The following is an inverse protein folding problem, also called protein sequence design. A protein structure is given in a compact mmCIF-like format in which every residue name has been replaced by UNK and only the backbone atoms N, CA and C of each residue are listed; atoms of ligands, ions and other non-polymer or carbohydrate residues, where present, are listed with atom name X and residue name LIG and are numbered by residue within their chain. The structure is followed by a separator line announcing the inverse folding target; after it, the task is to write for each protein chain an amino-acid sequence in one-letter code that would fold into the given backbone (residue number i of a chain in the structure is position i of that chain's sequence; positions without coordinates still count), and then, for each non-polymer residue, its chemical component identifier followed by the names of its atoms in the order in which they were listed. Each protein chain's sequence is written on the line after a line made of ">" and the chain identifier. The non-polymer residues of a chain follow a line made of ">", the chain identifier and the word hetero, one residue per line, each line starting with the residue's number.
data_IF_797123957087
#
_entry.id   IF_797123957087
#
_cell.length_a   1.000
_cell.length_b   1.000
_cell.length_c   1.000
_cell.angle_alpha   90.00
_cell.angle_beta   90.00
_cell.angle_gamma   90.00
#
_symmetry.space_group_name_H-M   'P 1'
#
loop_
_entity.id
_entity.type
_entity.pdbx_description
1 polymer ?
#
# COMPACT_ATOMS: atom_id res chain seq x y z
N UNK A 1 -8.95 -22.34 5.13
CA UNK A 1 -8.30 -21.33 4.18
C UNK A 1 -9.80 -19.78 4.21
N UNK A 2 -9.52 -19.22 5.63
CA UNK A 2 -10.02 -17.64 5.35
C UNK A 2 -10.48 -17.10 3.69
N UNK A 3 -11.69 -17.10 2.86
CA UNK A 3 -11.58 -16.25 1.58
C UNK A 3 -11.54 -14.98 1.82
N UNK A 4 -10.33 -14.00 2.03
CA UNK A 4 -10.43 -12.95 1.42
C UNK A 4 -11.74 -12.35 0.93
N UNK A 5 -12.57 -12.10 1.47
CA UNK A 5 -14.10 -10.80 0.76
C UNK A 5 -13.72 -9.67 0.49
N UNK A 6 -13.42 -9.47 -0.30
CA UNK A 6 -12.68 -8.01 -0.96
C UNK A 6 -13.51 -6.83 -1.24
N UNK A 7 -13.69 -5.71 -0.36
CA UNK A 7 -14.37 -4.81 -0.35
C UNK A 7 -13.99 -3.73 -1.03
N UNK A 8 -13.07 -3.10 -1.69
CA UNK A 8 -12.38 -2.54 -2.55
C UNK A 8 -11.45 -2.51 -3.27
N UNK A 9 -11.08 -2.33 -4.60
CA UNK A 9 -9.62 -2.09 -5.28
C UNK A 9 -8.45 -1.18 -4.42
N UNK A 10 -7.33 -1.67 -4.56
CA UNK A 10 -6.60 -0.99 -3.99
C UNK A 10 -5.56 -0.50 -4.88
N UNK A 11 -5.10 0.62 -5.17
CA UNK A 11 -4.58 1.72 -5.94
C UNK A 11 -3.59 1.69 -4.91
N UNK A 12 -2.15 1.58 -5.05
CA UNK A 12 -0.86 2.40 -4.37
C UNK A 12 0.05 3.13 -4.75
N UNK A 13 0.46 4.42 -5.09
CA UNK A 13 1.84 4.76 -5.33
C UNK A 13 2.75 5.65 -4.23
N UNK A 14 3.64 5.06 -5.10
CA UNK A 14 5.39 5.58 -3.97
C UNK A 14 5.90 6.68 -4.92
N UNK A 15 6.28 8.09 -4.32
CA UNK A 15 6.91 8.61 -4.06
C UNK A 15 8.48 8.44 -4.11
N UNK A 16 9.17 8.40 -5.04
CA UNK A 16 10.44 8.22 -5.71
C UNK A 16 11.01 8.51 -6.61
N UNK A 17 12.34 8.01 -6.85
CA UNK A 17 12.92 8.21 -7.91
C UNK A 17 12.25 7.17 -9.13
N UNK A 18 12.55 8.07 -10.60
CA UNK A 18 11.96 7.50 -11.60
C UNK A 18 12.77 6.44 -11.80
N UNK A 19 12.35 4.99 -11.87
CA UNK A 19 13.38 3.79 -12.40
C UNK A 19 13.26 3.85 -14.27
N UNK A 20 13.95 3.77 -14.75
CA UNK A 20 14.25 3.26 -16.63
C UNK A 20 15.06 2.19 -16.92
N UNK A 21 14.59 1.62 -18.03
CA UNK A 21 15.87 0.86 -18.70
C UNK A 21 16.34 1.23 -20.07
N UNK A 22 16.05 2.72 -20.32
CA UNK A 22 16.19 3.05 -21.36
C UNK A 22 16.27 5.03 -20.82
N UNK A 23 17.33 5.87 -21.86
CA UNK A 23 16.60 7.52 -22.24
C UNK A 23 15.04 7.75 -22.18
N UNK A 24 14.63 6.70 -23.43
CA UNK A 24 13.33 6.79 -23.10
C UNK A 24 12.15 6.58 -22.75
N UNK A 25 12.59 5.91 -21.78
CA UNK A 25 11.09 5.64 -20.32
C UNK A 25 11.48 6.88 -19.68
N UNK A 26 12.38 7.41 -19.44
CA UNK A 26 12.70 9.20 -18.46
C UNK A 26 11.79 10.01 -19.43
N UNK A 27 11.29 11.14 -18.30
CA UNK A 27 10.59 12.45 -19.22
C UNK A 27 11.86 13.48 -19.64
N UNK A 28 10.87 14.07 -20.57
CA UNK A 28 11.35 15.03 -21.78
C UNK A 28 12.58 16.17 -21.21
N UNK A 29 13.53 15.82 -21.56
CA UNK A 29 15.06 16.44 -20.89
C UNK A 29 16.35 15.53 -19.67
N UNK A 30 15.73 14.79 -19.54
CA UNK A 30 16.16 13.38 -18.26
C UNK A 30 17.28 12.44 -19.10
N UNK A 31 17.79 11.71 -18.48
CA UNK A 31 18.46 9.80 -19.37
C UNK A 31 18.43 9.32 -18.02
N UNK A 32 18.82 8.18 -18.46
CA UNK A 32 18.73 7.31 -17.99
C UNK A 32 20.14 6.83 -17.34
N UNK A 33 20.05 6.94 -16.23
CA UNK A 33 21.49 6.82 -15.60
C UNK A 33 21.15 5.37 -14.55
N UNK A 34 22.49 4.48 -14.14
CA UNK A 34 22.69 3.70 -13.00
C UNK A 34 20.88 3.24 -13.10
N UNK A 35 19.94 2.98 -14.09
CA UNK A 35 18.43 2.23 -13.24
C UNK A 35 17.66 3.59 -12.95
N UNK A 36 18.11 4.83 -13.23
CA UNK A 36 17.35 5.47 -12.66
C UNK A 36 17.05 7.15 -13.31
N UNK A 37 16.06 7.88 -13.69
CA UNK A 37 15.83 8.84 -14.77
C UNK A 37 16.57 10.03 -13.91
N UNK A 38 17.51 10.63 -14.44
CA UNK A 38 18.20 11.90 -13.67
C UNK A 38 18.09 13.05 -14.51
N UNK A 39 18.13 14.64 -14.02
CA UNK A 39 18.06 15.45 -14.56
C UNK A 39 20.06 16.29 -15.49
N UNK A 40 19.74 17.07 -16.10
CA UNK A 40 21.33 17.50 -16.95
C UNK A 40 22.52 17.80 -15.78
N UNK A 41 22.07 17.77 -14.53
CA UNK A 41 23.05 17.71 -13.26
C UNK A 41 23.47 16.66 -12.59
N UNK A 42 22.55 15.26 -13.21
CA UNK A 42 22.88 14.16 -12.52
C UNK A 42 21.90 13.89 -11.63
N UNK A 43 21.20 14.55 -10.99
CA UNK A 43 20.33 14.31 -10.07
C UNK A 43 19.16 13.35 -9.97
N UNK A 44 18.78 12.64 -9.50
CA UNK A 44 17.71 11.47 -9.64
C UNK A 44 16.43 12.73 -9.68
N UNK A 45 15.59 12.43 -10.88
CA UNK A 45 14.00 12.66 -11.21
C UNK A 45 13.42 12.01 -10.16
N UNK A 46 12.20 12.38 -9.20
CA UNK A 46 11.37 12.25 -8.05
C UNK A 46 9.98 12.40 -8.92
N UNK A 47 9.47 11.17 -8.80
CA UNK A 47 7.56 11.39 -8.78
C UNK A 47 6.67 10.24 -8.46
N UNK A 48 5.74 10.54 -8.45
CA UNK A 48 4.85 9.72 -7.92
C UNK A 48 4.92 8.54 -9.12
N UNK A 49 4.81 7.06 -8.68
CA UNK A 49 4.65 5.93 -9.54
C UNK A 49 3.72 5.26 -9.11
N UNK A 50 2.79 4.17 -9.79
CA UNK A 50 2.19 3.12 -9.18
C UNK A 50 2.84 2.63 -8.71
N UNK A 51 3.11 1.55 -7.75
CA UNK A 51 3.56 0.23 -6.96
C UNK A 51 2.92 -0.80 -7.30
N UNK A 52 1.20 -0.58 -6.86
CA UNK A 52 0.25 -1.48 -6.78
C UNK A 52 -0.82 -0.93 -7.45
N UNK A 53 -1.41 -2.05 -8.75
CA UNK A 53 -2.67 -1.18 -9.52
C UNK A 53 -3.80 -2.63 -9.50
N UNK A 54 -5.11 -1.48 -8.96
CA UNK A 54 -6.46 -2.71 -9.18
C UNK A 54 -6.14 -3.67 -8.05
N UNK A 55 -5.56 -3.98 -6.87
CA UNK A 55 -5.61 -5.24 -6.36
C UNK A 55 -7.11 -5.21 -5.28
N UNK A 56 -7.77 -6.18 -5.28
CA UNK A 56 -8.42 -6.38 -4.91
C UNK A 56 -8.35 -6.43 -3.01
N UNK A 57 -8.48 -5.80 -2.39
CA UNK A 57 -8.32 -5.62 -0.54
C UNK A 57 -9.60 -5.60 0.28
N UNK A 58 -9.63 -5.97 1.54
CA UNK A 58 -10.95 -6.09 2.05
C UNK A 58 -10.47 -4.70 3.35
N UNK A 59 -11.15 -3.94 3.32
CA UNK A 59 -11.09 -2.04 4.10
C UNK A 59 -11.77 -2.57 5.39
N UNK A 60 -10.69 -2.10 6.25
CA UNK A 60 -11.77 -2.09 7.70
C UNK A 60 -11.88 -0.45 8.25
N UNK A 61 -12.25 0.54 8.16
CA UNK A 61 -12.31 1.49 7.98
C UNK A 61 -11.88 2.20 9.93
N UNK A 62 -12.43 0.66 10.84
CA UNK A 62 -11.45 1.05 12.04
C UNK A 62 -11.39 -0.35 12.19
N UNK A 63 -10.33 -0.41 12.89
CA UNK A 63 -9.46 -2.08 13.61
C UNK A 63 -10.72 -2.17 14.68
N UNK A 64 -11.49 -3.48 14.18
CA UNK A 64 -12.57 -3.66 15.41
C UNK A 64 -12.12 -4.78 16.09
N UNK A 65 -10.81 -4.71 16.56
CA UNK A 65 -10.69 -5.31 17.82
C UNK A 65 -9.87 -4.25 19.09
N UNK A 66 -10.96 -4.58 20.03
CA UNK A 66 -10.89 -4.33 21.45
C UNK A 66 -9.56 -4.96 21.80
N UNK A 67 -8.76 -5.15 21.95
CA UNK A 67 -7.50 -5.44 22.59
C UNK A 67 -7.97 -5.05 24.14
N UNK A 68 -8.58 -6.10 24.92
CA UNK A 68 -8.61 -5.85 26.14
C UNK A 68 -7.25 -6.16 26.53
N UNK A 69 -6.62 -5.52 26.91
CA UNK A 69 -5.16 -5.08 27.66
C UNK A 69 -5.79 -5.53 29.31
N UNK A 70 -4.99 -5.91 29.90
CA UNK A 70 -5.14 -6.28 31.71
C UNK A 70 -5.30 -4.82 32.64
N UNK A 71 -4.71 -3.62 31.56
CA UNK A 71 -4.59 -2.46 31.83
C UNK A 71 -5.47 -1.77 31.52
N UNK A 72 -6.28 -1.34 31.23
CA UNK A 72 -7.52 -0.86 30.72
C UNK A 72 -7.24 0.77 30.36
N UNK A 73 -6.69 0.38 28.75
CA UNK A 73 -6.27 2.05 27.62
C UNK A 73 -7.60 1.23 26.54
N UNK A 74 -7.97 2.02 26.31
CA UNK A 74 -8.77 2.17 24.96
C UNK A 74 -8.20 2.43 23.80
N UNK A 75 -7.49 1.56 22.97
CA UNK A 75 -6.92 1.18 21.89
C UNK A 75 -7.22 1.50 20.69
N UNK A 76 -7.77 2.79 19.87
CA UNK A 76 -8.36 2.93 18.55
C UNK A 76 -7.09 2.74 17.85
N UNK A 77 -7.90 1.14 16.93
CA UNK A 77 -7.29 0.75 15.79
C UNK A 77 -7.27 1.50 14.48
N UNK A 78 -6.41 1.70 13.99
CA UNK A 78 -6.21 2.56 12.97
C UNK A 78 -6.76 1.86 11.65
N UNK A 79 -7.43 2.61 10.44
CA UNK A 79 -8.00 2.31 9.66
C UNK A 79 -6.86 1.04 9.11
N UNK A 80 -7.31 0.15 8.42
CA UNK A 80 -6.53 -1.56 7.66
C UNK A 80 -6.90 -2.11 6.56
N UNK A 81 -6.22 -2.60 5.64
CA UNK A 81 -6.32 -3.16 4.91
C UNK A 81 -5.97 -4.58 4.91
N UNK A 82 -6.68 -5.47 4.59
CA UNK A 82 -6.18 -7.37 4.38
C UNK A 82 -6.37 -7.69 3.20
N UNK A 83 -5.43 -7.87 2.64
CA UNK A 83 -5.17 -8.17 0.91
C UNK A 83 -3.91 -9.52 1.06
N UNK A 84 -3.90 -9.81 -0.12
CA UNK A 84 -3.31 -11.08 -0.59
C UNK A 84 -1.55 -11.21 -0.01
N UNK A 85 -0.73 -12.59 -0.07
CA UNK A 85 0.42 -11.93 0.54
C UNK A 85 1.26 -11.84 -0.51
N UNK A 86 1.35 -11.68 -1.64
CA UNK A 86 1.94 -11.05 -2.31
C UNK A 86 2.20 -9.67 -2.21
N UNK A 87 0.94 -8.51 -1.51
CA UNK A 87 1.36 -7.53 -0.73
C UNK A 87 2.29 -6.97 -0.07
N UNK A 88 3.23 -8.31 0.37
CA UNK A 88 3.95 -7.85 1.22
C UNK A 88 5.30 -7.38 0.62
N UNK A 89 5.41 -7.84 0.01
CA UNK A 89 6.93 -7.78 -0.85
C UNK A 89 6.40 -6.18 -2.16
N UNK A 90 5.24 -5.48 -2.18
CA UNK A 90 4.99 -4.31 -2.81
C UNK A 90 4.74 -3.55 -2.14
N UNK A 91 4.15 -3.37 -1.32
CA UNK A 91 3.70 -2.20 -0.51
C UNK A 91 4.91 -1.86 0.66
N UNK A 92 5.16 -0.66 1.09
CA UNK A 92 5.48 -0.51 2.43
C UNK A 92 5.27 1.18 2.98
N UNK A 93 5.68 1.53 3.95
CA UNK A 93 5.18 2.68 4.71
C UNK A 93 5.95 3.83 4.18
N UNK A 94 4.91 4.73 3.89
CA UNK A 94 4.64 6.00 3.15
C UNK A 94 4.20 5.70 1.73
N UNK A 95 4.16 4.96 1.25
CA UNK A 95 3.02 4.66 -0.15
C UNK A 95 1.28 5.38 0.49
N UNK A 96 1.36 6.20 -0.73
CA UNK A 96 -0.12 6.73 -0.68
C UNK A 96 -1.24 5.37 -1.29
N UNK A 97 -2.44 5.52 -1.19
CA UNK A 97 -3.44 4.36 -1.29
C UNK A 97 -4.63 5.48 -1.64
N UNK A 98 -5.20 4.71 -2.59
CA UNK A 98 -6.72 4.98 -2.53
C UNK A 98 -7.20 3.21 -3.28
N UNK A 99 -8.70 3.98 -2.36
CA UNK A 99 -9.56 2.78 -2.55
C UNK A 99 -10.70 2.49 -3.20
N UNK A 100 -10.93 2.12 -4.08
CA UNK A 100 -12.20 2.10 -4.74
C UNK A 100 -13.42 1.08 -4.41
N UNK A 101 -14.73 1.18 -4.24
CA UNK A 101 -15.64 0.02 -3.87
C UNK A 101 -16.13 -0.81 -4.93
N UNK A 102 -15.75 -2.35 -4.76
CA UNK A 102 -15.81 -3.21 -5.66
C UNK A 102 -17.64 -3.09 -5.61
N UNK A 103 -18.30 -2.65 -4.79
CA UNK A 103 -19.49 -2.77 -4.96
C UNK A 103 -21.08 -1.72 -4.31
N UNK A 104 -21.92 -1.42 -5.04
CA UNK A 104 -22.66 -0.06 -4.74
C UNK A 104 -22.72 -0.31 -2.80
N UNK A 105 -22.45 0.67 -1.79
CA UNK A 105 -22.92 0.88 -0.99
C UNK A 105 -21.24 1.14 0.32
N UNK A 106 -20.36 1.15 -0.87
CA UNK A 106 -19.56 1.35 -0.02
C UNK A 106 -18.71 2.84 -0.65
N UNK A 107 -17.86 3.35 0.05
CA UNK A 107 -17.39 4.52 -0.31
C UNK A 107 -15.92 4.67 -0.63
N UNK A 108 -15.48 5.58 -1.75
CA UNK A 108 -14.22 5.84 -1.88
C UNK A 108 -13.29 5.99 -1.02
N UNK A 109 -12.13 5.72 -0.57
CA UNK A 109 -11.14 7.04 0.21
C UNK A 109 -10.09 6.81 -0.60
N UNK A 110 -9.58 8.34 -0.64
CA UNK A 110 -8.26 8.67 -1.36
C UNK A 110 -7.45 9.29 0.22
N UNK A 111 -6.21 9.64 -0.54
CA UNK A 111 -5.37 10.36 0.64
C UNK A 111 -4.88 8.98 1.68
N UNK A 112 -5.23 8.00 1.52
CA UNK A 112 -4.42 7.18 2.69
C UNK A 112 -2.97 7.09 2.81
N UNK A 113 -2.32 7.07 3.71
CA UNK A 113 -1.28 6.45 3.45
C UNK A 113 -0.90 5.34 4.55
N UNK A 114 0.19 4.54 3.99
CA UNK A 114 0.42 3.24 4.64
C UNK A 114 1.63 3.67 6.16
N UNK A 115 1.07 3.53 6.74
CA UNK A 115 1.59 3.27 8.46
C UNK A 115 2.64 1.76 8.83
N UNK A 116 3.85 2.14 8.77
CA UNK A 116 4.88 1.01 9.49
C UNK A 116 4.82 -0.12 8.59
N UNK A 117 5.46 -1.61 8.12
CA UNK A 117 6.00 -2.46 7.85
C UNK A 117 4.73 -3.34 7.31
N UNK A 118 4.06 -3.64 6.36
CA UNK A 118 3.34 -4.31 6.08
C UNK A 118 3.13 -5.98 6.69
N UNK A 119 2.15 -6.12 7.62
CA UNK A 119 2.63 -8.05 8.41
C UNK A 119 2.09 -8.44 7.77
N UNK A 120 2.61 -9.97 8.03
CA UNK A 120 2.01 -11.35 7.51
C UNK A 120 1.05 -11.59 8.11
N UNK A 121 -0.15 -11.72 7.87
CA UNK A 121 -1.14 -12.84 8.61
C UNK A 121 -1.13 -14.23 8.46
N UNK A 122 -0.74 -14.53 9.20
CA UNK A 122 -0.42 -16.62 9.35
C UNK A 122 -1.82 -17.21 9.76
N UNK A 123 -1.61 -18.25 8.65
CA UNK A 123 -2.51 -19.48 8.78
C UNK A 123 -2.03 -20.37 9.51
N UNK A 124 -2.86 -21.28 9.74
CA UNK A 124 -2.90 -22.68 10.82
C UNK A 124 -1.37 -23.24 10.32
N UNK A 125 -0.61 -23.02 9.15
CA UNK A 125 0.44 -23.86 8.79
C UNK A 125 1.81 -22.88 8.81
N UNK A 126 1.41 -21.85 9.41
CA UNK A 126 2.71 -20.81 9.50
C UNK A 126 3.55 -20.75 8.07
N UNK A 127 2.44 -20.32 6.86
CA UNK A 127 2.51 -19.49 5.94
C UNK A 127 1.61 -18.26 6.26
N UNK A 128 2.33 -17.35 5.47
CA UNK A 128 1.47 -16.25 5.34
C UNK A 128 0.59 -16.19 4.15
N UNK A 129 -0.91 -16.11 4.33
CA UNK A 129 -2.07 -16.58 3.77
C UNK A 129 -3.03 -15.02 3.35
N UNK A 130 -2.45 -14.11 4.25
CA UNK A 130 -2.88 -12.51 3.85
C UNK A 130 -1.55 -11.85 4.40
N UNK A 131 -2.22 -10.49 3.75
CA UNK A 131 -0.95 -8.95 4.25
C UNK A 131 -1.92 -8.56 4.77
N UNK A 132 -1.55 -7.97 6.14
CA UNK A 132 -2.30 -6.82 7.07
C UNK A 132 -1.47 -5.80 6.92
N UNK A 133 -2.20 -4.41 6.58
CA UNK A 133 -1.31 -3.28 6.47
C UNK A 133 -2.39 -1.90 7.05
N UNK A 134 -1.87 -1.07 7.70
CA UNK A 134 -2.20 -0.61 8.62
C UNK A 134 -2.06 1.42 8.12
N UNK A 135 -3.02 1.83 7.90
CA UNK A 135 -3.63 2.78 6.99
C UNK A 135 -3.41 4.59 8.17
N UNK A 136 -3.16 5.60 7.82
CA UNK A 136 -3.80 6.64 8.36
C UNK A 136 -3.92 7.89 7.30
N UNK A 137 -4.66 8.63 7.74
CA UNK A 137 -5.25 9.84 6.52
C UNK A 137 -3.41 10.66 6.71
N UNK A 138 -3.34 11.19 5.04
CA UNK A 138 -2.03 11.06 4.62
C UNK A 138 -2.48 13.63 5.21
#
# INVERSE_FOLDING_TARGET
>A
MSRLRPTHRLTAERFGSIECGSDGDCPEGTTCEDGVCVDGYGQPVEDDYTVVEDRPVRYHANGTELTRSESGTDVVDNPAIEGRADLLSDLQAGDTVTLEPIAEGYQTYDNLEIVGSPLPAYGRRSRPTATHVELETA
#
